data_IF_536020817378
#
_entry.id   IF_536020817378
#
_cell.length_a   1.000
_cell.length_b   1.000
_cell.length_c   1.000
_cell.angle_alpha   90.00
_cell.angle_beta   90.00
_cell.angle_gamma   90.00
#
_symmetry.space_group_name_H-M   'P 1'
#
loop_
_entity.id
_entity.type
_entity.pdbx_description
1 polymer ?
#
# COMPACT_ATOMS: atom_id res chain seq x y z
N UNK A 1 18.45 7.58 14.11
CA UNK A 1 17.29 8.42 14.15
C UNK A 1 16.34 8.08 13.24
N UNK A 2 15.18 7.94 14.14
CA UNK A 2 14.01 7.96 13.13
C UNK A 2 13.63 8.64 11.91
N UNK A 3 13.33 8.21 10.89
CA UNK A 3 13.08 9.13 9.38
C UNK A 3 11.54 9.87 9.76
N UNK A 4 11.65 10.86 9.39
CA UNK A 4 10.16 12.02 9.08
C UNK A 4 9.76 11.32 7.48
N UNK A 5 8.37 10.90 7.61
CA UNK A 5 7.59 10.97 5.83
C UNK A 5 6.71 11.79 5.87
N UNK A 6 7.16 12.72 4.87
CA UNK A 6 6.60 13.89 4.71
C UNK A 6 5.42 13.82 3.56
N UNK A 7 4.32 14.54 3.26
CA UNK A 7 3.81 15.07 2.17
C UNK A 7 4.39 15.37 1.32
N UNK A 8 4.04 14.34 0.17
CA UNK A 8 5.23 14.77 -0.92
C UNK A 8 4.61 16.00 -1.68
N UNK A 9 4.00 16.49 -1.44
CA UNK A 9 3.56 17.95 -2.22
C UNK A 9 4.02 18.90 -0.74
N UNK A 10 4.57 18.84 -0.19
CA UNK A 10 5.18 20.28 0.56
C UNK A 10 6.60 20.16 0.63
N UNK A 11 6.92 19.09 0.33
CA UNK A 11 8.54 19.04 -0.03
C UNK A 11 8.89 18.50 -1.05
N UNK A 12 9.52 19.59 -1.93
CA UNK A 12 9.99 19.19 -3.19
C UNK A 12 11.25 18.14 -3.60
N UNK A 13 12.49 18.80 -2.24
CA UNK A 13 13.31 17.45 -2.41
C UNK A 13 13.15 16.30 -1.85
N UNK A 14 12.28 15.87 -1.00
CA UNK A 14 11.63 14.55 -0.80
C UNK A 14 11.29 14.21 -1.94
N UNK A 15 10.51 14.94 -2.83
CA UNK A 15 9.34 14.66 -4.05
C UNK A 15 10.37 14.17 -5.20
N UNK A 16 11.31 14.59 -5.33
CA UNK A 16 13.02 14.36 -6.36
C UNK A 16 13.26 13.21 -6.10
N UNK A 17 13.69 13.04 -4.60
CA UNK A 17 14.26 11.81 -4.58
C UNK A 17 13.42 10.79 -4.36
N UNK A 18 12.02 10.89 -4.50
CA UNK A 18 11.37 9.52 -4.36
C UNK A 18 11.75 9.25 -5.72
N UNK A 19 10.97 10.06 -6.99
CA UNK A 19 11.06 9.73 -8.23
C UNK A 19 12.17 9.20 -8.71
N UNK A 20 13.34 9.81 -8.41
CA UNK A 20 15.06 9.41 -8.44
C UNK A 20 15.01 7.62 -8.01
N UNK A 21 14.62 8.13 -6.94
CA UNK A 21 15.51 6.62 -6.05
C UNK A 21 14.29 5.15 -6.83
N UNK A 22 13.03 5.40 -6.59
CA UNK A 22 12.14 4.41 -7.76
C UNK A 22 12.55 3.97 -8.98
N UNK A 23 13.28 5.04 -9.88
CA UNK A 23 14.01 4.97 -10.83
C UNK A 23 15.04 3.80 -10.96
N UNK A 24 15.37 4.07 -9.67
CA UNK A 24 16.90 3.71 -9.54
C UNK A 24 16.63 2.17 -9.13
N UNK A 25 15.80 2.07 -8.39
CA UNK A 25 15.15 0.53 -8.22
C UNK A 25 15.00 -0.08 -9.17
N UNK A 26 14.39 0.20 -10.31
CA UNK A 26 13.85 -0.43 -11.52
C UNK A 26 15.39 -0.88 -12.43
N UNK A 27 16.52 -0.44 -12.17
CA UNK A 27 17.94 -0.74 -12.45
C UNK A 27 18.87 -0.68 -11.50
N UNK A 28 17.71 -1.33 -10.52
CA UNK A 28 18.78 -2.23 -9.72
C UNK A 28 18.61 -3.90 -9.53
N UNK A 29 19.64 -4.55 -9.33
CA UNK A 29 19.72 -6.28 -9.18
C UNK A 29 20.05 -6.54 -8.06
N UNK A 30 19.30 -7.12 -6.84
CA UNK A 30 20.36 -7.83 -5.80
C UNK A 30 21.09 -8.94 -5.91
N UNK A 31 20.45 -9.68 -6.93
CA UNK A 31 21.14 -10.38 -7.80
C UNK A 31 21.07 -11.09 -9.60
N UNK A 32 21.91 -10.91 -10.28
CA UNK A 32 22.27 -11.19 -11.91
C UNK A 32 20.91 -11.82 -12.44
N UNK A 33 20.38 -13.06 -12.13
CA UNK A 33 19.19 -13.88 -12.18
C UNK A 33 18.28 -13.23 -11.62
N UNK A 34 17.92 -12.68 -10.91
CA UNK A 34 16.42 -11.91 -10.07
C UNK A 34 15.99 -10.31 -11.08
N UNK A 35 14.82 -10.42 -10.82
CA UNK A 35 14.01 -9.07 -11.29
C UNK A 35 14.79 -7.74 -10.98
N UNK A 36 14.79 -6.71 -11.09
CA UNK A 36 15.22 -5.87 -10.87
C UNK A 36 14.55 -5.68 -8.86
N UNK A 37 15.29 -4.43 -8.20
CA UNK A 37 14.53 -4.46 -6.87
C UNK A 37 12.78 -4.39 -6.65
N UNK A 38 12.88 -3.34 -7.81
CA UNK A 38 11.51 -2.48 -7.86
C UNK A 38 10.04 -3.90 -7.95
N UNK A 39 10.90 -4.36 -9.18
CA UNK A 39 9.94 -5.66 -9.49
C UNK A 39 9.56 -6.70 -8.74
N UNK A 40 10.56 -6.82 -7.93
CA UNK A 40 10.60 -7.66 -6.98
C UNK A 40 8.84 -7.36 -6.04
N UNK A 41 9.38 -5.89 -5.00
CA UNK A 41 7.88 -5.58 -4.52
C UNK A 41 7.03 -6.32 -5.37
N UNK A 42 6.45 -6.14 -6.69
CA UNK A 42 5.24 -5.99 -7.24
C UNK A 42 4.99 -7.61 -7.10
N UNK A 43 6.07 -8.57 -7.48
CA UNK A 43 5.75 -9.84 -7.43
C UNK A 43 5.15 -10.00 -5.83
N UNK A 44 6.05 -9.75 -4.80
CA UNK A 44 6.02 -10.15 -3.38
C UNK A 44 4.24 -9.75 -3.02
N UNK A 45 3.71 -8.66 -3.78
CA UNK A 45 2.31 -8.13 -3.26
C UNK A 45 1.36 -8.79 -3.87
N UNK A 46 1.68 -9.38 -5.48
CA UNK A 46 0.64 -10.00 -5.95
C UNK A 46 0.59 -11.99 -5.34
N UNK A 47 1.37 -12.13 -5.06
CA UNK A 47 2.02 -13.29 -4.31
C UNK A 47 0.97 -13.34 -3.13
N UNK A 48 1.25 -12.54 -2.21
CA UNK A 48 0.49 -11.92 -1.01
C UNK A 48 -1.37 -11.97 -1.34
N UNK A 49 -1.66 -11.24 -2.47
CA UNK A 49 -2.92 -11.57 -2.74
C UNK A 49 -3.52 -12.94 -2.95
N UNK A 50 -3.22 -13.56 -3.53
CA UNK A 50 -3.09 -14.69 -4.01
C UNK A 50 -3.42 -15.55 -3.35
N UNK A 51 -2.32 -15.85 -1.92
CA UNK A 51 -2.19 -16.37 -1.09
C UNK A 51 -3.34 -16.30 0.30
N UNK A 52 -4.38 -17.46 0.07
CA UNK A 52 -5.08 -17.44 1.35
C UNK A 52 -5.25 -17.92 2.57
N UNK A 53 -5.70 -17.42 3.66
CA UNK A 53 -5.02 -17.01 4.55
C UNK A 53 -5.97 -17.21 5.86
N UNK A 54 -6.24 -18.90 6.62
CA UNK A 54 -5.67 -19.75 6.65
C UNK A 54 -5.52 -20.73 5.11
N UNK A 55 -4.79 -20.97 4.71
CA UNK A 55 -5.08 -22.07 3.20
C UNK A 55 -6.18 -22.37 2.90
N UNK A 56 -6.87 -23.05 2.14
CA UNK A 56 -7.79 -23.56 1.98
C UNK A 56 -9.45 -23.16 2.91
N UNK A 57 -9.62 -22.08 3.38
CA UNK A 57 -10.54 -21.72 4.71
C UNK A 57 -11.48 -21.43 3.94
N UNK A 58 -11.69 -20.89 2.82
CA UNK A 58 -12.74 -20.18 1.89
C UNK A 58 -13.38 -19.02 2.91
N UNK A 59 -12.31 -18.54 3.39
CA UNK A 59 -12.93 -16.92 3.98
C UNK A 59 -12.91 -15.98 3.76
N UNK A 60 -11.89 -15.67 2.13
CA UNK A 60 -12.04 -14.95 1.35
C UNK A 60 -10.52 -13.79 1.64
N UNK A 61 -9.84 -14.50 2.68
CA UNK A 61 -8.87 -13.49 3.13
C UNK A 61 -7.76 -13.98 2.71
N UNK A 62 -6.58 -12.63 2.19
CA UNK A 62 -5.27 -13.40 1.63
C UNK A 62 -4.11 -12.80 2.77
N UNK A 63 -3.43 -12.88 2.73
CA UNK A 63 -1.98 -12.90 3.07
C UNK A 63 -1.80 -11.12 3.53
N UNK A 64 -2.07 -10.61 2.71
CA UNK A 64 -1.97 -8.72 2.78
C UNK A 64 -2.95 -8.37 3.17
N UNK A 65 -4.34 -8.73 2.78
CA UNK A 65 -5.77 -7.47 2.22
C UNK A 65 -6.92 -8.64 2.83
N UNK A 66 -8.51 -8.10 3.57
CA UNK A 66 -9.23 -8.77 3.41
C UNK A 66 -9.39 -8.85 5.23
N UNK A 67 -8.38 -8.64 5.52
CA UNK A 67 -8.29 -8.94 7.24
C UNK A 67 -7.17 -8.07 8.04
N UNK A 68 -7.43 -8.78 9.33
CA UNK A 68 -6.67 -7.87 10.25
C UNK A 68 -5.02 -7.66 9.76
N UNK A 69 -4.53 -8.12 9.12
CA UNK A 69 -3.27 -8.40 9.18
C UNK A 69 -3.09 -6.98 7.50
N UNK A 70 -4.01 -6.75 7.14
CA UNK A 70 -3.95 -5.66 6.05
C UNK A 70 -2.54 -4.42 6.38
N UNK A 71 -3.00 -3.78 8.12
CA UNK A 71 -2.43 -2.44 8.24
C UNK A 71 -0.57 -3.11 8.25
N UNK A 72 -0.45 -4.13 9.43
CA UNK A 72 0.76 -4.39 9.37
C UNK A 72 1.60 -5.09 8.09
N UNK A 73 0.84 -5.68 7.34
CA UNK A 73 1.74 -6.62 6.42
C UNK A 73 2.41 -5.10 5.03
N UNK A 74 1.10 -4.33 4.98
CA UNK A 74 1.64 -2.95 4.54
C UNK A 74 2.91 -2.44 4.84
N UNK A 75 2.69 -1.96 6.24
CA UNK A 75 3.65 -1.45 7.14
C UNK A 75 5.22 -2.16 7.16
N UNK A 76 5.39 -3.17 7.38
CA UNK A 76 6.34 -3.65 6.88
C UNK A 76 6.52 -4.12 5.20
N UNK A 77 5.95 -4.09 4.47
CA UNK A 77 6.31 -3.57 2.98
C UNK A 77 6.86 -2.52 3.10
N UNK A 78 6.37 -1.29 3.54
CA UNK A 78 7.29 0.29 2.91
C UNK A 78 7.82 0.49 3.89
N UNK A 79 8.37 -0.17 5.30
CA UNK A 79 9.81 -0.10 5.66
C UNK A 79 11.08 -0.75 5.11
N UNK A 80 10.70 -2.20 4.34
CA UNK A 80 11.67 -2.82 3.36
C UNK A 80 11.56 -1.80 2.21
N UNK A 81 10.77 -1.36 1.52
CA UNK A 81 10.82 -0.54 0.07
C UNK A 81 11.56 0.94 0.46
N UNK A 82 11.35 1.89 1.89
CA UNK A 82 12.10 2.62 2.42
C UNK A 82 13.54 2.25 2.13
N UNK A 83 13.81 1.08 3.10
CA UNK A 83 15.15 0.77 3.32
C UNK A 83 15.93 0.34 2.26
N UNK A 84 15.31 -0.01 0.91
CA UNK A 84 15.76 -0.25 -0.72
C UNK A 84 16.10 1.12 -1.07
N UNK A 85 15.36 2.29 -0.88
CA UNK A 85 15.23 3.59 -1.19
C UNK A 85 16.54 4.27 -0.92
N UNK A 86 16.50 4.07 0.46
CA UNK A 86 17.47 4.94 1.30
C UNK A 86 18.86 4.17 0.55
N UNK A 87 19.13 2.93 0.37
CA UNK A 87 20.36 2.52 -0.13
C UNK A 87 20.46 3.08 -1.52
N UNK A 88 19.32 2.73 -2.54
CA UNK A 88 19.83 3.30 -3.98
C UNK A 88 20.40 4.61 -3.85
N UNK A 89 19.50 5.65 -3.10
CA UNK A 89 19.37 6.93 -2.89
C UNK A 89 21.16 7.82 -1.93
N UNK A 90 21.85 6.50 -1.82
CA UNK A 90 22.46 6.76 -0.21
C UNK A 90 22.44 7.78 0.57
N UNK A 91 20.90 7.24 1.02
CA UNK A 91 20.57 8.48 1.94
C UNK A 91 19.72 7.98 2.94
N UNK A 92 20.12 7.38 3.94
CA UNK A 92 20.20 7.07 5.39
C UNK A 92 18.78 7.96 6.14
N UNK A 93 18.87 9.40 5.64
CA UNK A 93 17.98 10.01 6.29
C UNK A 93 16.34 9.97 5.34
N UNK A 94 16.79 9.56 3.99
CA UNK A 94 15.69 9.86 3.65
C UNK A 94 14.42 8.80 3.87
N UNK A 95 12.89 9.94 4.10
CA UNK A 95 11.73 9.23 4.73
C UNK A 95 10.64 9.40 3.09
N UNK A 96 10.22 7.39 3.18
CA UNK A 96 9.67 7.90 2.47
C UNK A 96 8.01 8.54 2.43
N UNK A 97 7.75 9.13 1.24
CA UNK A 97 6.87 10.09 1.36
C UNK A 97 5.26 9.71 1.28
N UNK A 98 3.95 10.08 1.71
CA UNK A 98 2.93 10.02 1.57
C UNK A 98 2.25 11.33 0.63
N UNK A 99 1.09 10.85 0.24
CA UNK A 99 0.03 11.58 -0.16
C UNK A 99 -0.94 11.57 0.30
N UNK A 100 -1.72 13.16 0.65
CA UNK A 100 -2.98 13.37 1.12
C UNK A 100 -4.09 13.19 0.20
N UNK A 101 -4.70 11.83 0.09
CA UNK A 101 -5.31 11.87 -1.33
C UNK A 101 -6.81 12.28 -0.50
N UNK A 102 -7.13 12.44 1.34
CA UNK A 102 -8.39 13.43 1.98
C UNK A 102 -8.02 14.39 1.48
N UNK A 103 -7.00 14.87 1.23
CA UNK A 103 -7.24 16.57 1.45
C UNK A 103 -7.46 17.02 -0.74
N UNK A 104 -6.62 16.04 -1.33
CA UNK A 104 -7.55 15.91 -2.46
C UNK A 104 -9.04 15.89 -3.30
N UNK A 105 -9.37 15.07 -1.98
CA UNK A 105 -10.85 14.64 -2.28
C UNK A 105 -11.91 15.39 -1.77
N UNK A 106 -11.60 16.85 -1.21
CA UNK A 106 -12.28 18.09 -1.13
C UNK A 106 -12.40 18.81 -2.33
N UNK A 107 -11.56 18.59 -3.34
CA UNK A 107 -11.76 19.61 -4.97
C UNK A 107 -12.83 18.57 -5.19
N UNK A 108 -13.47 19.32 -6.18
CA UNK A 108 -14.65 18.43 -7.29
C UNK A 108 -14.06 17.89 -8.60
N UNK A 109 -14.67 16.93 -8.63
CA UNK A 109 -13.93 15.72 -9.48
C UNK A 109 -13.37 16.13 -11.01
N UNK A 110 -13.37 17.39 -11.09
CA UNK A 110 -12.28 17.79 -12.28
C UNK A 110 -11.14 18.54 -11.74
N UNK A 111 -11.39 18.60 -10.45
CA UNK A 111 -10.33 19.54 -10.03
C UNK A 111 -9.17 18.43 -9.34
N UNK A 112 -9.72 17.52 -8.69
CA UNK A 112 -9.38 16.53 -8.63
C UNK A 112 -8.04 15.79 -9.53
N UNK A 113 -8.32 15.39 -10.91
CA UNK A 113 -7.70 14.97 -11.72
C UNK A 113 -6.51 15.59 -12.44
N UNK A 114 -6.27 17.10 -11.93
CA UNK A 114 -5.96 18.34 -11.98
C UNK A 114 -5.07 18.64 -10.45
N UNK A 115 -4.81 17.93 -9.79
CA UNK A 115 -3.99 18.09 -8.46
C UNK A 115 -3.08 17.75 -8.53
N UNK A 116 -2.32 18.54 -8.13
CA UNK A 116 -0.33 18.68 -7.77
C UNK A 116 -0.01 17.55 -7.89
N UNK A 117 -0.36 16.94 -7.50
CA UNK A 117 0.10 15.09 -7.42
C UNK A 117 0.35 14.64 -8.84
N UNK A 118 -0.75 15.39 -10.03
CA UNK A 118 -0.48 14.37 -10.90
C UNK A 118 0.26 15.60 -11.68
N UNK A 119 0.87 16.43 -11.51
CA UNK A 119 1.73 17.35 -12.09
C UNK A 119 2.64 17.15 -12.49
N UNK A 120 3.34 17.31 -14.13
CA UNK A 120 4.78 17.21 -15.18
C UNK A 120 6.02 16.24 -13.95
N UNK A 121 5.96 17.45 -12.90
CA UNK A 121 7.28 17.30 -11.66
C UNK A 121 6.57 16.55 -10.49
N UNK A 122 5.61 16.13 -10.33
CA UNK A 122 5.47 15.52 -9.78
C UNK A 122 4.84 13.56 -10.09
N UNK A 123 3.70 12.78 -9.70
CA UNK A 123 3.58 11.57 -10.75
C UNK A 123 3.56 11.75 -12.07
N UNK A 124 2.87 12.75 -12.57
CA UNK A 124 2.27 12.88 -13.79
C UNK A 124 0.99 12.44 -13.90
N UNK A 125 0.27 12.35 -15.30
CA UNK A 125 -1.34 12.54 -15.17
C UNK A 125 -1.94 11.25 -16.08
N UNK A 126 -2.61 11.25 -16.55
CA UNK A 126 -4.05 9.68 -16.84
C UNK A 126 -3.40 9.33 -18.28
N UNK A 127 -3.31 8.26 -18.37
CA UNK A 127 -3.42 7.71 -19.68
C UNK A 127 -3.18 6.43 -20.11
N UNK A 128 -3.21 6.42 -21.40
CA UNK A 128 -3.16 4.24 -21.42
C UNK A 128 -2.63 4.34 -22.96
N UNK A 129 -1.08 5.05 -23.19
CA UNK A 129 -0.53 5.49 -21.97
C UNK A 129 -0.22 6.31 -21.20
N UNK A 130 0.07 6.08 -19.81
CA UNK A 130 0.31 7.60 -19.76
C UNK A 130 1.30 8.66 -20.54
N UNK A 131 1.49 10.16 -20.42
CA UNK A 131 2.21 10.39 -21.77
C UNK A 131 2.76 11.53 -21.00
N UNK A 132 2.55 11.92 -19.72
CA UNK A 132 3.28 13.20 -18.96
C UNK A 132 4.06 12.79 -17.67
N UNK A 133 4.99 13.52 -17.21
CA UNK A 133 5.30 13.28 -16.09
C UNK A 133 6.51 12.64 -16.10
N UNK A 134 7.42 12.26 -14.68
CA UNK A 134 8.61 11.44 -14.63
C UNK A 134 8.34 9.51 -15.19
N UNK A 135 7.12 9.25 -14.61
CA UNK A 135 6.72 7.75 -15.05
C UNK A 135 5.64 7.86 -16.50
N UNK A 136 6.24 8.71 -17.43
CA UNK A 136 5.26 8.61 -19.09
C UNK A 136 6.14 7.74 -19.65
N UNK A 137 5.57 7.01 -20.85
CA UNK A 137 5.82 6.24 -21.90
C UNK A 137 7.56 7.03 -22.38
N UNK A 138 8.12 5.80 -21.75
CA UNK A 138 9.71 5.73 -22.86
C UNK A 138 10.82 6.25 -20.99
N UNK A 139 10.41 6.46 -19.87
CA UNK A 139 10.70 6.98 -18.66
C UNK A 139 10.45 6.35 -17.55
N UNK A 140 9.66 5.09 -17.77
CA UNK A 140 8.83 4.31 -16.99
C UNK A 140 8.28 2.84 -17.52
N UNK A 141 8.51 1.66 -17.19
CA UNK A 141 8.14 0.58 -18.00
C UNK A 141 7.57 -0.48 -16.69
N UNK A 142 6.58 -1.22 -17.00
CA UNK A 142 5.82 -2.25 -16.73
C UNK A 142 6.56 -3.36 -16.69
N UNK A 143 6.81 -4.15 -16.57
CA UNK A 143 7.80 -5.63 -16.81
C UNK A 143 6.82 -6.82 -16.25
N UNK A 144 6.22 -6.64 -15.45
CA UNK A 144 5.16 -7.74 -14.97
C UNK A 144 4.13 -7.37 -14.50
N UNK A 145 3.39 -8.05 -15.39
CA UNK A 145 1.39 -8.01 -15.16
C UNK A 145 1.03 -9.01 -14.85
N UNK A 146 -0.23 -8.51 -14.23
CA UNK A 146 -0.97 -10.13 -14.02
C UNK A 146 -1.95 -10.45 -15.08
N UNK A 147 -1.70 -11.92 -15.33
CA UNK A 147 -2.97 -12.66 -16.43
C UNK A 147 -3.42 -13.47 -15.97
N UNK A 148 -3.71 -14.13 -17.00
CA UNK A 148 -4.48 -15.63 -16.25
C UNK A 148 -4.04 -16.80 -17.13
N UNK A 149 -3.31 -18.04 -16.13
CA UNK A 149 -3.44 -19.11 -16.68
C UNK A 149 -4.11 -19.83 -17.81
N UNK A 150 -3.23 -19.85 -19.15
CA UNK A 150 -4.06 -20.53 -20.14
C UNK A 150 -5.47 -21.29 -19.86
N UNK A 151 -7.26 -21.27 -20.07
CA UNK A 151 -7.53 -22.06 -20.05
C UNK A 151 -7.97 -21.93 -18.77
N UNK A 152 -7.60 -21.23 -18.19
CA UNK A 152 -8.15 -21.10 -16.13
C UNK A 152 -8.69 -19.95 -16.06
N UNK A 153 -9.44 -19.14 -15.09
CA UNK A 153 -9.31 -18.27 -14.52
C UNK A 153 -8.26 -17.69 -13.58
N UNK A 154 -7.86 -18.84 -13.24
CA UNK A 154 -6.29 -18.65 -11.94
C UNK A 154 -5.38 -17.46 -12.44
N UNK A 155 -5.67 -16.32 -11.53
CA UNK A 155 -4.69 -15.45 -11.49
C UNK A 155 -3.06 -15.69 -11.67
N UNK A 156 -1.99 -15.15 -12.49
CA UNK A 156 -0.88 -15.51 -12.84
C UNK A 156 -0.16 -14.30 -12.74
N UNK A 157 1.54 -14.48 -12.73
CA UNK A 157 2.00 -13.35 -13.58
C UNK A 157 2.85 -13.37 -15.22
N UNK A 158 2.57 -12.32 -15.52
CA UNK A 158 3.09 -12.75 -16.99
C UNK A 158 4.23 -11.51 -16.98
N UNK A 159 5.11 -11.62 -17.90
CA UNK A 159 6.38 -11.07 -18.24
C UNK A 159 5.84 -10.13 -19.68
N UNK A 160 5.90 -8.58 -19.38
CA UNK A 160 5.46 -7.70 -20.43
C UNK A 160 6.45 -6.54 -20.39
N UNK A 161 6.24 -5.78 -21.76
CA UNK A 161 7.33 -4.89 -21.79
C UNK A 161 6.11 -3.48 -22.58
N UNK A 162 5.77 -2.85 -21.32
CA UNK A 162 4.90 -1.73 -21.57
C UNK A 162 4.67 -0.67 -20.81
N UNK A 163 4.47 0.59 -21.34
CA UNK A 163 4.12 1.42 -20.63
C UNK A 163 3.15 1.57 -19.34
N UNK A 164 3.10 2.72 -18.63
CA UNK A 164 2.32 2.49 -17.51
C UNK A 164 0.74 3.08 -18.12
N UNK A 165 -0.03 2.92 -17.40
CA UNK A 165 -1.49 3.02 -17.53
C UNK A 165 -2.50 3.52 -16.42
N UNK A 166 -2.89 4.58 -16.21
CA UNK A 166 -3.60 5.27 -15.39
C UNK A 166 -5.13 5.61 -15.88
N UNK A 167 -6.12 5.85 -15.28
CA UNK A 167 -7.91 6.68 -15.35
C UNK A 167 -8.38 7.04 -14.92
N UNK A 168 -7.62 8.29 -14.47
CA UNK A 168 -7.98 8.99 -13.51
C UNK A 168 -9.63 9.36 -13.05
N UNK A 169 -10.26 8.86 -12.29
CA UNK A 169 -11.81 9.06 -11.92
C UNK A 169 -12.31 8.52 -12.73
N UNK A 170 -12.16 7.14 -13.57
CA UNK A 170 -12.85 7.05 -14.30
C UNK A 170 -13.86 5.27 -13.84
N UNK A 171 -13.39 5.21 -12.29
CA UNK A 171 -13.80 3.99 -12.03
C UNK A 171 -15.24 4.38 -10.89
N UNK A 172 -15.81 3.40 -10.40
CA UNK A 172 -16.83 4.31 -9.25
C UNK A 172 -16.45 4.30 -7.90
N UNK A 173 -16.66 4.92 -7.35
CA UNK A 173 -17.60 6.29 -7.34
C UNK A 173 -16.04 7.45 -8.00
N UNK A 174 -16.55 7.99 -8.91
CA UNK A 174 -15.28 9.03 -9.44
C UNK A 174 -15.33 10.16 -8.54
N UNK A 175 -14.64 10.12 -7.35
CA UNK A 175 -13.91 10.98 -6.73
C UNK A 175 -13.24 10.39 -5.59
N UNK A 176 -11.93 11.24 -4.98
CA UNK A 176 -11.33 10.47 -4.19
C UNK A 176 -11.99 10.51 -2.52
N UNK A 177 -11.29 9.80 -1.84
CA UNK A 177 -11.95 9.83 -0.25
C UNK A 177 -11.75 11.08 0.03
N UNK A 178 -12.94 11.78 0.95
CA UNK A 178 -12.96 13.01 1.66
C UNK A 178 -11.82 12.88 2.62
N UNK A 179 -11.69 14.19 3.53
CA UNK A 179 -11.19 14.06 5.25
C UNK A 179 -12.47 13.43 6.15
N UNK A 180 -13.46 13.65 5.54
CA UNK A 180 -15.06 13.39 6.69
C UNK A 180 -15.03 11.85 6.32
N UNK A 181 -14.98 11.31 4.91
CA UNK A 181 -14.86 9.72 5.30
C UNK A 181 -13.37 8.86 5.66
N UNK A 182 -12.78 9.57 5.99
CA UNK A 182 -11.49 9.46 6.70
C UNK A 182 -11.71 9.15 8.22
N UNK A 183 -12.42 10.77 8.48
CA UNK A 183 -12.54 10.38 10.06
C UNK A 183 -13.52 9.61 10.84
N UNK A 184 -14.56 9.67 9.79
CA UNK A 184 -15.84 8.31 9.96
C UNK A 184 -15.23 7.10 10.41
N UNK A 185 -14.07 6.43 9.42
CA UNK A 185 -13.43 5.57 9.37
C UNK A 185 -12.59 5.19 10.89
N UNK A 186 -11.89 6.67 11.20
CA UNK A 186 -10.82 6.59 12.52
C UNK A 186 -11.70 6.55 13.51
N UNK A 187 -12.95 6.74 13.64
CA UNK A 187 -13.80 7.23 14.61
C UNK A 187 -14.90 5.49 14.70
N UNK A 188 -14.66 5.02 13.50
CA UNK A 188 -15.88 4.00 13.35
C UNK A 188 -16.04 2.95 14.92
N UNK A 189 -17.16 3.29 15.56
CA UNK A 189 -17.79 2.74 16.58
C UNK A 189 -17.50 3.15 17.70
N UNK A 190 -17.29 4.82 17.90
CA UNK A 190 -17.20 5.69 18.88
C UNK A 190 -18.21 5.42 19.78
N UNK A 191 -18.10 5.52 21.21
CA UNK A 191 -16.94 6.00 22.12
C UNK A 191 -16.14 4.26 21.85
N UNK A 192 -16.63 3.50 21.72
CA UNK A 192 -15.68 2.05 21.72
C UNK A 192 -14.97 1.97 20.49
N UNK A 193 -14.37 1.93 20.37
CA UNK A 193 -13.15 2.26 18.75
C UNK A 193 -12.11 1.02 18.84
N UNK A 194 -12.33 0.14 18.01
CA UNK A 194 -11.98 -1.46 17.90
C UNK A 194 -11.29 -1.31 16.52
N UNK A 195 -9.87 -1.67 16.47
CA UNK A 195 -9.40 -2.03 15.42
C UNK A 195 -9.92 -2.85 14.24
N UNK A 196 -10.56 -4.16 14.60
CA UNK A 196 -11.45 -4.83 13.85
C UNK A 196 -12.61 -6.06 14.47
N UNK A 197 -13.08 -6.93 14.15
CA UNK A 197 -14.17 -7.69 14.89
C UNK A 197 -14.88 -8.68 13.70
N UNK A 198 -15.08 -9.97 14.41
CA UNK A 198 -15.71 -11.02 13.65
C UNK A 198 -16.58 -10.44 12.76
N UNK A 199 -16.62 -11.45 11.38
CA UNK A 199 -15.93 -12.73 10.78
C UNK A 199 -14.40 -12.17 10.43
N UNK A 200 -13.67 -10.73 10.70
CA UNK A 200 -12.40 -11.01 10.66
C UNK A 200 -12.07 -10.68 8.98
N UNK A 201 -12.83 -10.75 8.19
CA UNK A 201 -12.71 -10.37 6.59
C UNK A 201 -13.63 -9.57 5.97
N UNK A 202 -14.14 -8.87 4.82
CA UNK A 202 -14.42 -7.65 4.33
C UNK A 202 -15.82 -7.35 5.40
N UNK A 203 -16.45 -8.34 5.91
CA UNK A 203 -17.95 -7.83 6.35
C UNK A 203 -17.44 -7.53 8.25
N UNK A 204 -16.11 -7.31 8.40
CA UNK A 204 -15.72 -6.77 9.91
C UNK A 204 -16.49 -5.89 9.99
N UNK A 205 -16.63 -5.49 11.41
CA UNK A 205 -17.14 -4.02 11.94
C UNK A 205 -15.32 -3.53 12.30
N UNK A 206 -14.78 -2.51 12.59
CA UNK A 206 -14.07 -1.44 12.99
C UNK A 206 -13.39 -0.78 12.30
N UNK A 207 -11.88 -0.17 12.64
CA UNK A 207 -11.23 0.65 11.86
C UNK A 207 -10.15 -0.06 10.55
N UNK A 208 -9.84 -0.93 10.75
CA UNK A 208 -9.25 -2.22 9.63
C UNK A 208 -9.87 -1.48 8.54
N UNK A 209 -11.25 -2.72 8.84
CA UNK A 209 -12.53 -2.58 7.56
C UNK A 209 -12.58 -1.67 6.83
N UNK A 210 -13.01 -0.34 7.58
CA UNK A 210 -13.37 1.30 7.25
C UNK A 210 -12.14 1.46 6.44
N UNK A 211 -11.01 1.12 6.53
CA UNK A 211 -9.54 2.03 6.33
C UNK A 211 -9.13 1.16 4.96
N UNK A 212 -9.70 0.05 4.44
CA UNK A 212 -9.56 -0.84 3.61
C UNK A 212 -10.23 -0.63 2.62
N UNK A 213 -11.30 -0.44 2.85
CA UNK A 213 -12.45 0.31 2.25
C UNK A 213 -13.74 -0.91 1.89
N UNK A 214 -13.64 -1.98 2.63
CA UNK A 214 -14.94 -3.14 1.88
C UNK A 214 -16.56 -2.35 2.49
N UNK A 215 -16.52 -2.10 3.37
CA UNK A 215 -18.08 -1.79 3.26
C UNK A 215 -18.93 -0.83 2.30
N UNK A 216 -19.93 -1.16 1.94
CA UNK A 216 -21.24 -0.70 1.01
C UNK A 216 -20.14 -0.15 -0.45
N UNK A 217 -19.21 -0.69 -0.36
CA UNK A 217 -18.79 -0.56 -1.87
C UNK A 217 -17.18 -0.34 -1.77
N UNK A 218 -16.39 0.50 -2.66
CA UNK A 218 -14.94 1.05 -2.43
C UNK A 218 -14.81 2.29 -1.63
N UNK A 219 -14.53 2.32 -0.69
CA UNK A 219 -14.30 3.34 0.29
C UNK A 219 -12.92 3.62 0.44
N UNK A 220 -12.04 4.83 1.22
CA UNK A 220 -10.54 5.10 1.50
C UNK A 220 -9.76 4.16 0.80
N UNK A 221 -8.87 3.53 1.20
CA UNK A 221 -8.29 2.95 0.51
C UNK A 221 -8.13 2.15 -0.74
N UNK A 222 -9.29 1.00 -0.78
CA UNK A 222 -9.69 0.56 -2.24
C UNK A 222 -10.73 1.51 -3.19
N UNK A 223 -10.98 2.34 -2.81
CA UNK A 223 -11.60 3.78 -3.82
C UNK A 223 -10.27 4.70 -4.25
N UNK A 224 -9.18 4.75 -3.53
CA UNK A 224 -7.86 5.48 -4.34
C UNK A 224 -7.36 4.54 -5.34
N UNK A 225 -7.39 3.05 -4.92
CA UNK A 225 -6.85 2.07 -6.16
C UNK A 225 -8.04 2.37 -7.47
N UNK A 226 -9.30 2.71 -7.44
CA UNK A 226 -10.46 2.02 -8.33
C UNK A 226 -10.45 3.66 -9.20
N UNK A 227 -9.73 4.65 -8.46
CA UNK A 227 -10.08 6.14 -8.69
C UNK A 227 -8.50 6.45 -9.30
N UNK A 228 -7.98 6.03 -9.28
CA UNK A 228 -6.37 5.90 -9.74
C UNK A 228 -6.43 4.82 -11.48
N UNK A 229 -7.02 4.20 -11.07
CA UNK A 229 -7.35 3.10 -12.30
C UNK A 229 -5.83 2.46 -13.45
N UNK A 230 -6.48 1.99 -13.71
CA UNK A 230 -5.22 1.55 -14.94
C UNK A 230 -4.21 0.14 -14.20
N UNK A 231 -2.84 0.54 -14.03
CA UNK A 231 -2.10 0.01 -13.32
C UNK A 231 -2.31 -0.58 -11.79
N UNK A 232 -3.19 0.40 -10.97
CA UNK A 232 -3.25 0.67 -9.72
C UNK A 232 -4.42 -0.63 -9.37
N UNK A 233 -5.14 -0.84 -10.28
CA UNK A 233 -6.40 -1.85 -10.03
C UNK A 233 -5.92 -3.49 -9.65
N UNK A 234 -5.19 -4.38 -10.53
CA UNK A 234 -4.79 -5.41 -10.64
C UNK A 234 -3.78 -5.77 -8.84
N UNK A 235 -3.73 -7.07 -8.65
CA UNK A 235 -2.99 -7.69 -7.64
C UNK A 235 -1.02 -7.00 -7.99
N UNK A 236 -0.99 -6.54 -8.92
CA UNK A 236 0.15 -6.14 -9.39
C UNK A 236 0.33 -4.47 -9.38
N UNK A 237 -0.81 -3.73 -8.97
CA UNK A 237 -0.66 -2.46 -8.44
C UNK A 237 0.42 -1.75 -7.96
N UNK A 238 1.81 -2.09 -7.40
CA UNK A 238 2.63 -1.40 -6.82
C UNK A 238 3.50 -1.20 -8.23
N UNK A 239 3.48 -1.64 -9.40
CA UNK A 239 3.63 -1.12 -10.80
C UNK A 239 3.33 0.18 -10.82
N UNK A 240 2.40 0.80 -10.68
CA UNK A 240 2.24 2.19 -10.44
C UNK A 240 3.13 2.85 -9.38
N UNK A 241 3.62 3.70 -9.54
CA UNK A 241 5.09 4.24 -8.02
C UNK A 241 3.90 5.11 -7.41
N UNK A 242 2.26 5.76 -7.50
CA UNK A 242 1.44 6.05 -6.97
C UNK A 242 0.96 5.11 -5.50
N UNK A 243 1.04 3.83 -5.78
CA UNK A 243 1.06 2.83 -4.60
C UNK A 243 1.55 2.95 -3.16
N UNK A 244 2.82 3.37 -3.19
CA UNK A 244 3.67 3.40 -2.09
C UNK A 244 2.92 4.66 -1.14
N UNK A 245 3.23 5.96 -2.56
CA UNK A 245 2.54 6.90 -1.27
C UNK A 245 0.89 7.02 -0.95
N UNK A 246 0.17 6.15 -1.37
CA UNK A 246 -1.20 5.87 -1.01
C UNK A 246 -1.33 4.72 0.05
N UNK A 247 -0.01 3.54 0.31
CA UNK A 247 -0.02 3.09 1.18
C UNK A 247 0.45 3.58 2.98
N UNK A 248 1.83 4.64 2.23
CA UNK A 248 2.09 5.38 3.15
C UNK A 248 1.34 6.44 3.70
N UNK A 249 0.28 7.04 3.29
CA UNK A 249 -0.71 7.80 4.07
C UNK A 249 -1.63 6.60 4.27
N UNK A 250 -2.35 5.41 4.26
CA UNK A 250 -2.68 4.45 5.08
C UNK A 250 -2.29 4.42 6.02
N UNK A 251 -0.59 3.98 6.63
CA UNK A 251 -0.34 4.08 7.45
C UNK A 251 0.09 5.03 8.48
N UNK A 252 0.16 6.16 7.55
CA UNK A 252 0.41 7.55 8.41
C UNK A 252 -1.23 7.60 9.33
N UNK A 253 -2.29 7.47 8.79
CA UNK A 253 -3.93 7.44 9.34
C UNK A 253 -4.02 6.32 9.96
N UNK A 254 -3.11 5.20 10.03
CA UNK A 254 -3.25 4.38 11.47
C UNK A 254 -2.33 4.57 11.86
N UNK A 255 -1.48 5.25 12.08
CA UNK A 255 -0.28 5.74 13.21
C UNK A 255 -1.11 6.79 13.63
N UNK A 256 -1.80 7.83 13.12
CA UNK A 256 -2.65 8.68 13.71
C UNK A 256 -3.65 8.02 14.52
N UNK A 257 -4.88 6.87 14.25
CA UNK A 257 -5.91 6.23 14.71
C UNK A 257 -5.25 5.94 16.27
N UNK A 258 -3.66 5.02 16.47
CA UNK A 258 -2.92 4.94 17.87
C UNK A 258 -2.66 5.67 18.70
N UNK A 259 -2.67 7.01 17.96
CA UNK A 259 -2.46 7.59 18.57
C UNK A 259 -3.14 8.67 19.61
N UNK A 260 -4.28 8.80 18.78
CA UNK A 260 -5.99 9.13 19.02
C UNK A 260 -6.35 8.54 20.59
N UNK A 261 -6.22 7.31 19.95
CA UNK A 261 -6.78 6.22 20.98
C UNK A 261 -5.54 5.48 21.94
N UNK A 262 -4.98 6.18 22.74
CA UNK A 262 -3.45 5.55 23.18
C UNK A 262 -3.15 4.46 22.84
N UNK A 263 -3.42 3.65 21.87
CA UNK A 263 -2.02 2.60 21.54
C UNK A 263 -3.41 1.24 21.54
N UNK A 264 -4.68 1.42 20.78
CA UNK A 264 -5.62 0.56 20.96
C UNK A 264 -4.73 -0.85 20.41
N UNK A 265 -5.39 -2.01 20.98
CA UNK A 265 -4.72 -3.06 20.66
C UNK A 265 -5.26 -3.75 19.20
N UNK A 266 -3.88 -4.47 18.37
CA UNK A 266 -4.28 -5.25 17.51
C UNK A 266 -4.97 -6.79 17.87
N UNK A 267 -6.33 -6.49 17.10
CA UNK A 267 -6.71 -7.95 17.00
C UNK A 267 -7.04 -8.52 15.96
N UNK A 268 -7.31 -9.67 15.69
CA UNK A 268 -7.18 -11.10 17.00
C UNK A 268 -5.73 -11.06 17.50
N UNK A 269 -6.11 -11.66 18.95
CA UNK A 269 -4.70 -12.06 19.65
C UNK A 269 -4.31 -13.23 19.73
N UNK A 270 -2.95 -13.69 20.23
CA UNK A 270 -2.31 -14.72 20.06
C UNK A 270 -3.27 -16.05 20.04
N UNK A 271 -4.54 -15.73 21.06
CA UNK A 271 -5.19 -17.07 21.58
C UNK A 271 -6.41 -17.02 20.76
N UNK A 272 -7.10 -16.33 19.48
CA UNK A 272 -7.47 -16.70 18.50
C UNK A 272 -7.66 -18.31 17.98
N UNK A 273 -8.96 -18.18 17.81
CA UNK A 273 -9.19 -19.87 17.27
C UNK A 273 -8.20 -19.62 15.54
N UNK A 274 -7.64 -20.93 15.77
CA UNK A 274 -6.85 -21.80 14.98
C UNK A 274 -7.24 -21.37 13.45
N UNK A 275 -8.33 -20.92 12.47
CA UNK A 275 -9.44 -20.30 12.15
C UNK A 275 -8.75 -19.25 11.79
N UNK A 276 -7.50 -18.12 12.12
CA UNK A 276 -7.82 -17.04 11.89
C UNK A 276 -5.69 -17.14 12.16
N UNK A 277 -5.36 -18.26 12.11
CA UNK A 277 -4.12 -18.21 11.49
C UNK A 277 -3.21 -17.58 10.28
N UNK A 278 -2.28 -16.49 10.66
CA UNK A 278 -1.67 -15.88 10.11
C UNK A 278 -2.56 -14.45 9.80
N UNK A 279 -3.38 -14.04 10.79
CA UNK A 279 -4.35 -12.88 10.98
C UNK A 279 -3.70 -12.76 12.27
N UNK A 280 -3.44 -13.42 13.37
CA UNK A 280 -3.06 -12.95 15.08
C UNK A 280 -1.78 -12.51 15.33
N UNK A 281 -2.08 -11.69 16.44
CA UNK A 281 -1.03 -10.50 17.18
C UNK A 281 0.79 -11.07 16.68
N UNK A 282 0.87 -12.40 17.01
CA UNK A 282 1.99 -13.04 16.83
C UNK A 282 2.38 -14.09 15.86
N UNK A 283 1.18 -13.98 14.88
CA UNK A 283 1.30 -15.14 13.89
C UNK A 283 2.96 -14.56 12.60
N UNK A 284 3.58 -15.20 12.21
CA UNK A 284 4.22 -14.31 11.12
C UNK A 284 3.62 -14.07 9.70
N UNK A 285 4.02 -12.75 8.99
CA UNK A 285 3.20 -12.46 8.53
C UNK A 285 3.69 -12.76 6.84
N UNK A 286 3.23 -13.10 5.79
CA UNK A 286 3.92 -13.90 4.76
C UNK A 286 4.81 -13.03 3.86
N UNK A 287 5.50 -13.87 3.31
CA UNK A 287 5.88 -14.93 3.20
C UNK A 287 6.31 -15.69 4.71
N UNK A 288 5.75 -16.74 4.79
CA UNK A 288 6.42 -17.36 6.27
C UNK A 288 7.34 -19.04 5.75
N UNK A 289 7.55 -19.17 4.48
CA UNK A 289 8.24 -19.85 4.13
C UNK A 289 9.17 -19.38 2.89
N UNK A 290 10.70 -19.54 3.60
CA UNK A 290 11.77 -19.43 2.48
C UNK A 290 11.78 -19.23 0.84
N UNK A 291 10.81 -18.56 0.40
CA UNK A 291 10.96 -18.59 -1.39
C UNK A 291 12.62 -17.73 -1.15
N UNK A 292 13.23 -18.90 -2.30
CA UNK A 292 14.14 -17.90 -2.32
C UNK A 292 14.21 -16.55 -3.19
N UNK A 293 13.21 -16.61 -4.05
CA UNK A 293 12.46 -14.69 -4.50
C UNK A 293 12.85 -13.93 -3.90
N UNK A 294 12.88 -13.87 -2.56
CA UNK A 294 11.72 -13.02 -1.73
C UNK A 294 13.22 -12.34 -0.50
N UNK A 295 14.14 -13.43 -0.51
CA UNK A 295 14.86 -13.48 0.39
C UNK A 295 16.09 -12.27 0.79
N UNK A 296 16.48 -11.69 -0.30
CA UNK A 296 16.92 -10.25 -0.09
C UNK A 296 16.14 -9.39 0.74
N UNK A 297 14.74 -9.66 0.31
CA UNK A 297 14.23 -8.12 0.49
C UNK A 297 13.57 -8.38 2.07
N UNK A 298 13.35 -9.69 2.66
CA UNK A 298 12.84 -10.15 4.16
C UNK A 298 14.33 -10.16 5.19
N UNK A 299 14.18 -9.28 5.79
CA UNK A 299 14.91 -9.27 6.80
C UNK A 299 13.77 -9.37 8.41
N UNK A 300 14.26 -10.77 8.04
CA UNK A 300 13.60 -11.80 9.58
C UNK A 300 11.98 -12.33 9.42
N UNK A 301 11.65 -12.86 10.58
CA UNK A 301 10.49 -13.20 11.21
C UNK A 301 9.31 -11.86 11.62
N UNK A 302 8.78 -11.67 10.41
CA UNK A 302 8.15 -10.65 11.43
C UNK A 302 6.53 -10.85 11.80
N UNK A 303 6.33 -10.28 13.03
CA UNK A 303 4.92 -10.39 13.41
C UNK A 303 4.19 -9.20 13.48
N UNK A 304 2.78 -9.04 13.59
CA UNK A 304 2.15 -7.69 13.67
C UNK A 304 2.45 -7.18 15.05
N UNK A 305 2.84 -7.68 15.99
CA UNK A 305 3.23 -7.31 17.51
C UNK A 305 4.89 -6.59 16.90
N UNK A 306 5.42 -7.18 16.12
CA UNK A 306 6.54 -5.91 15.97
C UNK A 306 6.61 -4.99 15.10
N UNK A 307 5.37 -4.62 14.55
CA UNK A 307 5.23 -3.47 14.18
C UNK A 307 4.29 -2.61 14.49
N UNK A 308 3.73 -2.45 15.80
CA UNK A 308 2.62 -1.70 16.36
C UNK A 308 3.49 -0.25 16.93
N UNK A 309 4.45 -0.79 17.25
CA UNK A 309 5.49 0.95 17.49
C UNK A 309 6.62 0.85 16.63
N UNK A 310 6.79 2.26 15.90
CA UNK A 310 7.76 2.83 14.82
C UNK A 310 8.36 3.33 15.13
N UNK A 311 8.04 4.37 16.57
CA UNK A 311 9.23 5.28 17.04
C UNK A 311 10.41 5.17 16.72
N UNK A 312 10.85 4.44 16.85
CA UNK A 312 12.76 4.13 16.56
C UNK A 312 13.00 3.80 14.81
N UNK A 313 11.81 3.70 13.99
CA UNK A 313 12.27 3.46 13.14
C UNK A 313 11.73 4.98 11.76
N UNK A 314 10.38 5.50 12.27
CA UNK A 314 9.84 6.57 11.74
C UNK A 314 9.09 7.36 12.77
N UNK A 315 8.53 8.34 11.79
CA UNK A 315 7.32 9.18 12.60
C UNK A 315 7.02 10.08 10.69
N UNK A 316 5.76 10.44 10.92
CA UNK A 316 5.11 11.56 10.68
C UNK A 316 5.44 12.92 10.42
N UNK A 317 5.32 14.24 9.57
CA UNK A 317 5.52 15.32 9.62
C UNK A 317 4.38 15.70 10.68
N UNK A 318 2.69 15.11 10.11
CA UNK A 318 1.21 15.54 10.54
C UNK A 318 0.55 14.72 11.34
N UNK A 319 -0.10 14.13 11.99
CA UNK A 319 -1.01 13.23 12.40
C UNK A 319 -2.73 14.09 12.85
N UNK A 320 -2.41 15.46 12.56
CA UNK A 320 -3.59 16.47 13.23
C UNK A 320 -4.78 16.21 12.31
N UNK A 321 -4.52 16.18 11.38
CA UNK A 321 -5.35 16.60 9.84
C UNK A 321 -6.08 15.25 9.49
N UNK A 322 -6.20 14.47 10.71
CA UNK A 322 -7.04 13.01 10.93
C UNK A 322 -8.57 13.33 11.51
#
# INVERSE_FOLDING_TARGET
MAVVRRNILNNSSVRDQYIEGVKLLKNDFLRPDWPNTYDIFVIWHFHSMMTQTPPNSGSGRNAAHRGPVFLPWHRWMLILFENHLQRVLNDSNFGLPYWNWAADGELTPFQQKKAAIWANNCMGGSGEPVTSGPFRAGQWQVNIEQGFTPGSMDPTLVSVRRPLRRALGSGFPPKLPTRTEVRNAVRKGAPNVIYDSPPWDVNSAGFRNELEGWPDGPRNHNRVHVWVGGDMGPATSPNDPIFYLNHCNVDRIWSGWQQIFHNPKYVPNSSASPSLRRHRLNDLLFPVTESAVFDPIYQGRVRPSNLLDISSRYTYDTLTDL
#
